data_IF_637538579983
#
_entry.id   IF_637538579983
#
_cell.length_a   1.000
_cell.length_b   1.000
_cell.length_c   1.000
_cell.angle_alpha   90.00
_cell.angle_beta   90.00
_cell.angle_gamma   90.00
#
_symmetry.space_group_name_H-M   'P 1'
#
loop_
_entity.id
_entity.type
_entity.pdbx_description
1 polymer ?
#
# COMPACT_ATOMS: atom_id res chain seq x y z
N UNK A 1 -18.00 -11.07 14.12
CA UNK A 1 -16.67 -11.13 14.84
C UNK A 1 -15.63 -10.14 14.36
N UNK A 2 -14.97 -9.93 15.28
CA UNK A 2 -14.18 -8.71 15.01
C UNK A 2 -12.86 -8.96 14.50
N UNK A 3 -12.63 -8.72 13.88
CA UNK A 3 -11.08 -8.31 13.17
C UNK A 3 -9.89 -8.47 14.00
N UNK A 4 -9.08 -9.59 13.40
CA UNK A 4 -7.89 -9.82 14.35
C UNK A 4 -7.33 -8.74 14.19
N UNK A 5 -6.27 -8.33 15.50
CA UNK A 5 -5.31 -6.97 15.87
C UNK A 5 -4.06 -7.04 14.14
N UNK A 6 -4.01 -7.93 14.48
CA UNK A 6 -2.64 -8.47 13.06
C UNK A 6 -3.07 -8.45 11.86
N UNK A 7 -3.74 -8.60 11.23
CA UNK A 7 -4.59 -8.46 9.95
C UNK A 7 -5.30 -7.20 9.88
N UNK A 8 -6.02 -6.63 11.16
CA UNK A 8 -6.18 -5.40 10.83
C UNK A 8 -5.28 -3.52 10.53
N UNK A 9 -3.78 -4.22 11.68
CA UNK A 9 -2.62 -3.55 10.79
C UNK A 9 -2.59 -3.50 9.84
N UNK A 10 -2.71 -4.59 9.10
CA UNK A 10 -2.53 -4.72 7.34
C UNK A 10 -3.39 -3.93 6.23
N UNK A 11 -4.19 -4.08 7.07
CA UNK A 11 -5.53 -3.08 6.21
C UNK A 11 -5.58 -1.68 7.01
N UNK A 12 -5.30 -1.57 8.11
CA UNK A 12 -4.51 0.26 8.40
C UNK A 12 -3.39 0.77 7.28
N UNK A 13 -2.81 -0.21 6.86
CA UNK A 13 -1.66 0.38 5.82
C UNK A 13 -1.77 0.19 4.48
N UNK A 14 -3.14 -0.54 4.12
CA UNK A 14 -3.63 -0.52 3.11
C UNK A 14 -4.50 0.49 2.75
N UNK A 15 -5.08 0.38 3.80
CA UNK A 15 -6.15 1.88 3.56
C UNK A 15 -5.40 3.32 3.73
N UNK A 16 -4.39 3.99 4.41
CA UNK A 16 -3.86 4.75 4.44
C UNK A 16 -2.89 5.15 3.36
N UNK A 17 -2.44 4.20 2.79
CA UNK A 17 -1.71 4.57 1.28
C UNK A 17 -2.46 4.49 0.16
N UNK A 18 -3.83 3.82 0.42
CA UNK A 18 -5.07 3.77 -0.52
C UNK A 18 -5.14 5.13 -1.43
N UNK A 19 -5.68 5.43 0.27
CA UNK A 19 -6.09 6.97 0.10
C UNK A 19 -5.40 7.85 -0.51
N UNK A 20 -4.20 8.03 -0.18
CA UNK A 20 -2.98 9.18 -0.99
C UNK A 20 -2.95 9.05 -2.15
N UNK A 21 -2.94 7.42 -2.71
CA UNK A 21 -2.50 7.15 -3.94
C UNK A 21 -3.78 7.55 -4.84
N UNK A 22 -5.10 7.50 -4.56
CA UNK A 22 -5.66 7.54 -5.34
C UNK A 22 -6.20 9.20 -5.39
N UNK A 23 -5.69 10.21 -4.37
CA UNK A 23 -5.96 11.58 -4.58
C UNK A 23 -5.17 11.83 -5.20
N UNK A 24 -3.98 11.75 -5.15
CA UNK A 24 -2.59 12.05 -6.02
C UNK A 24 -2.33 11.61 -7.82
N UNK A 25 -3.39 10.13 -8.04
CA UNK A 25 -3.79 9.81 -9.26
C UNK A 25 -5.08 10.80 -9.66
N UNK A 26 -5.86 11.32 -8.69
CA UNK A 26 -6.86 12.32 -9.72
C UNK A 26 -6.55 13.40 -9.56
N UNK A 27 -5.83 13.80 -9.40
CA UNK A 27 -4.92 15.44 -9.14
C UNK A 27 -3.97 15.56 -10.27
N UNK A 28 -3.68 13.66 -11.33
CA UNK A 28 -2.86 14.11 -12.08
C UNK A 28 -3.60 13.52 -12.84
N UNK A 29 -4.63 13.52 -13.37
CA UNK A 29 -5.68 13.01 -13.78
C UNK A 29 -5.86 11.62 -14.92
N UNK A 30 -4.76 11.17 -13.75
CA UNK A 30 -4.61 9.58 -14.37
C UNK A 30 -5.82 8.97 -14.36
N UNK A 31 -7.02 7.72 -15.90
CA UNK A 31 -8.10 7.60 -15.86
C UNK A 31 -8.12 5.72 -15.41
N UNK A 32 -8.13 5.79 -13.69
CA UNK A 32 -8.08 4.89 -13.27
C UNK A 32 -9.54 4.64 -12.99
N UNK A 33 -10.02 3.53 -13.15
CA UNK A 33 -11.51 2.85 -13.36
C UNK A 33 -11.47 2.21 -11.95
N UNK A 34 -10.52 1.37 -11.36
CA UNK A 34 -10.70 0.98 -10.17
C UNK A 34 -8.93 0.34 -9.42
N UNK A 35 -8.85 0.40 -8.38
CA UNK A 35 -7.88 0.35 -7.52
C UNK A 35 -8.02 -0.95 -6.36
N UNK A 36 -7.42 -2.17 -6.45
CA UNK A 36 -7.40 -2.84 -5.31
C UNK A 36 -5.49 -2.68 -4.41
N UNK A 37 -5.79 -3.01 -3.11
CA UNK A 37 -4.53 -3.26 -2.45
C UNK A 37 -4.82 -4.36 -1.71
N UNK A 38 -3.39 -5.46 -2.25
CA UNK A 38 -3.34 -6.26 -1.13
C UNK A 38 -2.32 -5.73 -0.20
N UNK A 39 -2.18 -7.08 1.16
CA UNK A 39 -1.09 -6.31 2.14
C UNK A 39 -0.75 -7.52 2.52
N UNK A 40 0.49 -8.37 2.63
CA UNK A 40 0.74 -9.45 3.13
C UNK A 40 1.88 -9.14 4.03
N UNK A 41 1.84 -9.80 5.47
CA UNK A 41 2.95 -9.74 6.16
C UNK A 41 4.02 -11.18 6.96
N UNK A 42 4.95 -11.02 6.96
CA UNK A 42 5.64 -12.47 7.23
C UNK A 42 5.76 -12.38 9.00
N UNK A 43 5.51 -13.14 9.86
CA UNK A 43 5.92 -12.96 11.68
C UNK A 43 7.28 -13.27 11.61
N UNK A 44 8.06 -12.94 12.63
CA UNK A 44 8.83 -13.18 13.31
C UNK A 44 8.45 -14.56 13.69
N UNK A 45 9.68 -15.92 13.67
CA UNK A 45 9.77 -16.56 14.22
C UNK A 45 9.56 -16.75 16.47
N UNK A 46 10.10 -16.35 16.60
CA UNK A 46 10.03 -15.97 18.05
C UNK A 46 8.96 -15.26 19.08
N UNK A 47 9.02 -15.15 20.19
CA UNK A 47 8.13 -14.25 20.89
C UNK A 47 8.65 -13.08 21.62
N UNK A 48 8.22 -11.74 21.00
CA UNK A 48 6.66 -11.69 20.51
C UNK A 48 6.97 -11.40 19.54
N UNK A 49 5.68 -12.29 18.59
CA UNK A 49 5.87 -12.23 17.25
C UNK A 49 5.64 -11.14 16.59
N UNK A 50 6.51 -10.03 15.98
CA UNK A 50 6.11 -8.72 15.16
C UNK A 50 5.87 -9.15 13.67
N UNK A 51 5.69 -8.43 12.86
CA UNK A 51 5.75 -8.39 11.39
C UNK A 51 7.20 -8.11 11.63
N UNK A 52 7.83 -8.77 10.73
CA UNK A 52 9.34 -9.05 10.15
C UNK A 52 9.69 -7.72 8.79
N UNK A 53 8.30 -8.52 7.71
CA UNK A 53 8.14 -7.51 6.56
C UNK A 53 6.71 -7.63 6.41
N UNK A 54 6.36 -6.52 5.19
CA UNK A 54 5.45 -6.59 4.66
C UNK A 54 5.73 -6.04 3.19
N UNK A 55 4.19 -6.47 2.55
CA UNK A 55 4.40 -6.24 1.04
C UNK A 55 3.06 -6.13 0.61
N UNK A 56 3.28 -4.74 0.22
CA UNK A 56 1.81 -4.16 -0.66
C UNK A 56 2.29 -4.29 -2.28
N UNK A 57 0.94 -5.11 -3.13
CA UNK A 57 0.41 -5.09 -4.46
C UNK A 57 -0.60 -4.02 -4.37
N UNK A 58 0.17 -3.14 -5.13
CA UNK A 58 -0.91 -2.36 -5.71
C UNK A 58 -1.35 -2.86 -7.18
N UNK A 59 -2.85 -3.05 -7.24
CA UNK A 59 -3.36 -3.05 -7.98
C UNK A 59 -4.48 -2.62 -9.28
N UNK A 60 -4.08 -1.95 -9.89
CA UNK A 60 -5.19 -0.50 -11.09
C UNK A 60 -5.62 -1.19 -12.30
N UNK A 61 -6.76 -1.22 -12.42
CA UNK A 61 -7.35 -1.26 -13.83
C UNK A 61 -8.10 -0.14 -14.52
N UNK A 62 -7.39 -0.01 -15.63
CA UNK A 62 -8.11 1.30 -16.54
C UNK A 62 -7.25 1.00 -17.62
N UNK A 63 -7.40 2.30 -18.63
CA UNK A 63 -7.57 2.25 -20.02
C UNK A 63 -6.44 3.52 -20.20
N UNK A 64 -5.44 3.39 -21.10
CA UNK A 64 -3.89 4.60 -20.42
C UNK A 64 -3.32 4.88 -19.78
N UNK A 65 -3.44 4.25 -18.65
CA UNK A 65 -2.38 4.64 -17.25
C UNK A 65 -1.04 4.52 -17.40
N UNK A 66 -0.97 5.97 -17.28
CA UNK A 66 0.40 6.09 -17.42
C UNK A 66 1.11 5.83 -15.99
N UNK A 67 1.97 4.33 -16.34
CA UNK A 67 2.78 3.40 -14.86
C UNK A 67 4.06 5.10 -14.50
N UNK A 68 4.57 5.41 -14.87
CA UNK A 68 5.32 6.39 -13.94
C UNK A 68 4.59 7.61 -13.21
N UNK A 69 3.47 8.12 -13.46
CA UNK A 69 2.35 8.65 -12.78
C UNK A 69 2.61 7.68 -11.45
N UNK A 70 1.69 7.02 -11.73
CA UNK A 70 1.56 5.44 -10.51
C UNK A 70 2.40 5.55 -9.45
N UNK A 71 3.48 4.91 -10.27
CA UNK A 71 5.18 4.82 -10.13
C UNK A 71 4.86 6.16 -8.41
N UNK A 72 5.23 7.17 -9.51
CA UNK A 72 5.59 8.74 -8.41
C UNK A 72 4.72 8.69 -7.42
N UNK A 73 3.31 8.16 -7.92
CA UNK A 73 2.04 8.51 -6.52
C UNK A 73 2.30 7.85 -5.32
N UNK A 74 2.78 6.55 -5.62
CA UNK A 74 2.84 5.57 -4.69
C UNK A 74 4.14 5.83 -3.78
N UNK A 75 5.64 6.37 -4.74
CA UNK A 75 6.42 6.72 -3.93
C UNK A 75 6.16 8.27 -3.17
N UNK A 76 5.38 9.32 -3.30
CA UNK A 76 4.86 10.41 -2.56
C UNK A 76 4.22 9.97 -1.87
N UNK A 77 3.45 8.85 -1.68
CA UNK A 77 2.49 8.61 -0.07
C UNK A 77 3.39 7.83 0.69
N UNK A 78 4.27 6.54 0.17
CA UNK A 78 5.46 5.70 1.11
C UNK A 78 6.33 6.71 1.68
N UNK A 79 6.42 8.07 0.91
CA UNK A 79 8.17 8.62 1.67
C UNK A 79 7.18 10.05 2.55
N UNK A 80 6.25 10.63 1.97
CA UNK A 80 5.62 11.54 2.26
C UNK A 80 4.64 11.95 3.31
N UNK A 81 3.05 11.11 2.66
CA UNK A 81 2.29 11.16 3.08
C UNK A 81 1.64 9.95 4.24
N UNK A 82 1.92 9.10 3.72
CA UNK A 82 1.42 8.04 5.05
C UNK A 82 2.19 7.45 5.85
N UNK A 83 1.42 8.39 7.29
CA UNK A 83 2.31 8.00 8.24
C UNK A 83 2.13 6.91 8.74
N UNK A 84 0.84 5.76 8.48
CA UNK A 84 1.34 4.60 8.86
C UNK A 84 2.30 4.00 8.38
N UNK A 85 2.50 4.20 7.19
CA UNK A 85 3.84 3.56 6.37
C UNK A 85 5.01 3.99 7.33
N UNK A 86 5.12 5.08 7.38
CA UNK A 86 6.12 5.94 8.03
C UNK A 86 6.69 5.45 9.80
N UNK A 87 5.21 4.97 10.10
CA UNK A 87 5.36 4.24 12.00
C UNK A 87 6.03 2.81 11.28
N UNK A 88 5.26 2.25 10.66
CA UNK A 88 5.99 0.50 10.46
C UNK A 88 7.26 0.00 10.43
N UNK A 89 7.29 1.39 9.30
CA UNK A 89 8.85 1.21 8.34
C UNK A 89 10.27 1.16 9.53
N UNK A 90 9.75 1.66 11.19
CA UNK A 90 10.49 1.48 11.86
C UNK A 90 10.86 0.63 12.61
N UNK A 91 10.00 -0.80 12.37
CA UNK A 91 10.16 -1.98 12.98
C UNK A 91 9.57 -3.40 11.86
N UNK A 92 9.19 -2.97 10.51
CA UNK A 92 9.92 -3.96 10.14
C UNK A 92 9.88 -3.21 8.56
N UNK A 93 10.57 -4.25 7.53
CA UNK A 93 10.58 -3.87 5.64
C UNK A 93 9.41 -4.16 5.32
N UNK A 94 9.11 -2.88 4.45
CA UNK A 94 8.00 -2.38 3.24
C UNK A 94 8.40 -2.44 1.74
N UNK A 95 8.36 -3.31 1.49
CA UNK A 95 8.23 -3.62 0.15
C UNK A 95 6.69 -3.16 -0.95
N UNK A 96 7.25 -3.10 -2.16
CA UNK A 96 5.44 -3.34 -3.08
C UNK A 96 6.16 -3.28 -4.42
N UNK A 97 4.95 -3.70 -4.70
CA UNK A 97 4.81 -3.93 -6.82
C UNK A 97 3.48 -3.63 -6.81
N UNK A 98 3.78 -3.12 -8.18
CA UNK A 98 2.44 -2.79 -9.36
C UNK A 98 2.16 -3.48 -10.58
N UNK A 99 0.87 -3.77 -10.22
CA UNK A 99 0.21 -4.35 -11.70
C UNK A 99 -1.10 -3.63 -12.14
N UNK A 100 -0.60 -3.58 -13.05
CA UNK A 100 -1.70 -2.80 -14.44
C UNK A 100 -2.45 -3.83 -15.03
N UNK A 101 -3.96 -3.90 -15.30
CA UNK A 101 -4.78 -4.11 -15.57
C UNK A 101 -5.85 -3.41 -16.50
N UNK A 102 -6.66 -3.99 -17.60
CA UNK A 102 -7.06 -3.50 -18.59
C UNK A 102 -8.30 -3.65 -18.54
#
# INVERSE_FOLDING_TARGET
PATRPKPLLLSALAGCTGMDVISLLEKMRVPVKDMEIKVSGELTEEHPKTYKSMHITYILTGENIEKEKVVKAIELSQEKYCGVSALLKKGAEITYSLELRS
#
